data_IF_790336021555
#
_entry.id   IF_790336021555
#
_cell.length_a   1.000
_cell.length_b   1.000
_cell.length_c   1.000
_cell.angle_alpha   90.00
_cell.angle_beta   90.00
_cell.angle_gamma   90.00
#
_symmetry.space_group_name_H-M   'P 1'
#
loop_
_entity.id
_entity.type
_entity.pdbx_description
1 polymer ?
#
# COMPACT_ATOMS: atom_id res chain seq x y z
N UNK A 1 -41.74 -33.63 -2.83
CA UNK A 1 -40.78 -32.74 -3.35
C UNK A 1 -40.56 -31.89 -2.45
N UNK A 2 -39.20 -32.68 -1.58
CA UNK A 2 -38.22 -32.27 -0.93
C UNK A 2 -37.58 -30.73 -1.09
N UNK A 3 -37.43 -29.89 -0.70
CA UNK A 3 -36.24 -28.62 -1.32
C UNK A 3 -35.28 -29.88 -0.82
N UNK A 4 -33.66 -30.12 -1.09
CA UNK A 4 -32.82 -30.14 -0.89
C UNK A 4 -32.12 -28.91 0.18
N UNK A 5 -32.14 -28.76 1.21
CA UNK A 5 -31.72 -27.77 2.47
C UNK A 5 -30.46 -27.36 1.52
N UNK A 6 -30.37 -25.99 1.49
CA UNK A 6 -29.02 -25.03 0.96
C UNK A 6 -28.17 -25.67 2.41
N UNK A 7 -26.96 -26.68 2.02
CA UNK A 7 -26.29 -26.80 2.94
C UNK A 7 -25.57 -25.94 4.03
N UNK A 8 -25.31 -25.05 2.99
CA UNK A 8 -24.63 -23.67 3.10
C UNK A 8 -24.93 -22.42 2.61
N UNK A 9 -25.15 -21.26 3.40
CA UNK A 9 -25.64 -20.11 2.74
C UNK A 9 -24.68 -19.35 3.04
N UNK A 10 -24.22 -18.58 2.19
CA UNK A 10 -22.91 -17.56 1.76
C UNK A 10 -23.11 -16.36 2.21
N UNK A 11 -22.32 -15.59 3.16
CA UNK A 11 -23.15 -14.70 3.47
C UNK A 11 -21.84 -13.85 3.49
N UNK A 12 -21.41 -12.87 2.64
CA UNK A 12 -20.75 -11.93 2.31
C UNK A 12 -20.15 -10.94 3.26
N UNK A 13 -18.81 -11.23 3.27
CA UNK A 13 -17.68 -10.07 4.17
C UNK A 13 -18.55 -8.69 3.64
N UNK A 14 -18.94 -7.62 4.89
CA UNK A 14 -19.03 -6.62 4.30
C UNK A 14 -18.68 -5.39 3.57
N UNK A 15 -17.31 -5.86 3.80
CA UNK A 15 -16.04 -5.45 2.74
C UNK A 15 -16.79 -5.66 1.36
N UNK A 16 -16.47 -6.79 1.08
CA UNK A 16 -17.14 -7.15 -0.18
C UNK A 16 -18.41 -7.12 -0.72
N UNK A 17 -19.39 -6.82 -0.31
CA UNK A 17 -20.74 -6.58 -0.34
C UNK A 17 -20.60 -5.35 -1.03
N UNK A 18 -19.96 -4.10 -0.33
CA UNK A 18 -19.75 -2.58 -0.43
C UNK A 18 -18.71 -2.82 -1.96
N UNK A 19 -17.98 -3.83 -2.24
CA UNK A 19 -17.39 -3.25 -3.29
C UNK A 19 -17.96 -4.14 -4.30
N UNK A 20 -18.81 -4.60 -4.11
CA UNK A 20 -19.85 -5.21 -5.49
C UNK A 20 -21.17 -4.26 -5.56
N UNK A 21 -21.34 -3.83 -4.56
CA UNK A 21 -22.48 -2.56 -4.49
C UNK A 21 -21.58 -1.37 -5.42
N UNK A 22 -20.05 -0.99 -5.49
CA UNK A 22 -19.56 0.22 -5.87
C UNK A 22 -19.30 1.07 -5.22
N UNK A 23 -19.76 0.64 -3.50
CA UNK A 23 -19.92 2.17 -2.84
C UNK A 23 -18.72 1.78 -1.81
N UNK A 24 -17.68 0.72 -2.02
CA UNK A 24 -16.30 0.47 -1.02
C UNK A 24 -15.75 1.83 -1.68
N UNK A 25 -14.95 2.48 -0.48
CA UNK A 25 -14.15 3.75 -0.66
C UNK A 25 -12.78 3.80 -1.22
N UNK A 26 -12.43 4.49 -2.45
CA UNK A 26 -11.36 4.01 -3.25
C UNK A 26 -9.94 3.94 -2.27
N UNK A 27 -9.13 3.22 -2.31
CA UNK A 27 -7.67 3.47 -1.78
C UNK A 27 -7.26 5.14 -1.31
N UNK A 28 -6.81 4.35 0.02
CA UNK A 28 -6.76 6.75 0.41
C UNK A 28 -5.62 6.86 -0.17
N UNK A 29 -5.41 8.16 -0.43
CA UNK A 29 -4.54 9.10 -1.65
C UNK A 29 -4.07 9.70 0.05
N UNK A 30 -2.96 10.13 -0.48
CA UNK A 30 -1.84 10.94 -0.03
C UNK A 30 -2.51 12.24 -0.27
N UNK A 31 -3.21 12.73 -0.62
CA UNK A 31 -3.70 13.71 -1.06
C UNK A 31 -5.20 14.35 -0.19
N UNK A 32 -6.01 12.92 -0.09
CA UNK A 32 -7.03 13.03 0.65
C UNK A 32 -6.46 12.97 2.27
N UNK A 33 -5.42 12.89 2.67
CA UNK A 33 -4.88 13.40 4.57
C UNK A 33 -4.02 15.06 4.06
N UNK A 34 -4.74 15.89 3.51
CA UNK A 34 -3.80 17.07 3.13
C UNK A 34 -5.15 18.20 3.64
N UNK A 35 -4.12 18.56 5.30
CA UNK A 35 -5.07 19.76 5.96
C UNK A 35 -4.77 21.08 4.98
N UNK A 36 -5.66 21.38 4.47
CA UNK A 36 -5.34 23.11 4.15
C UNK A 36 -4.14 23.44 3.91
N UNK A 37 -3.92 24.94 3.51
CA UNK A 37 -2.69 25.95 3.39
C UNK A 37 -1.66 25.69 3.69
N UNK A 38 -1.66 24.87 4.82
CA UNK A 38 -0.29 24.80 5.57
C UNK A 38 0.32 23.64 5.24
N UNK A 39 -0.71 22.46 5.12
CA UNK A 39 -0.54 21.50 4.17
C UNK A 39 0.26 21.62 2.99
N UNK A 40 -0.79 22.15 2.12
CA UNK A 40 0.44 22.34 0.45
C UNK A 40 1.60 22.84 0.45
N UNK A 41 1.60 23.92 1.41
CA UNK A 41 3.51 24.59 1.37
C UNK A 41 4.33 24.01 2.65
N UNK A 42 4.16 23.27 3.48
CA UNK A 42 5.01 22.37 3.69
C UNK A 42 5.39 20.86 3.43
N UNK A 43 4.36 20.40 1.88
CA UNK A 43 4.42 19.39 1.19
C UNK A 43 5.12 19.97 0.05
N UNK A 44 5.11 20.92 -0.39
CA UNK A 44 5.99 21.86 -1.43
C UNK A 44 7.53 22.20 -0.91
N UNK A 45 7.82 22.37 0.21
CA UNK A 45 8.90 22.83 0.94
C UNK A 45 9.52 21.59 0.94
N UNK A 46 9.08 20.59 1.74
CA UNK A 46 9.75 19.07 2.13
C UNK A 46 10.10 18.40 0.50
N UNK A 47 9.34 18.74 -0.31
CA UNK A 47 9.36 17.91 -1.81
C UNK A 47 10.97 18.65 -2.45
N UNK A 48 10.93 19.53 -2.41
CA UNK A 48 11.95 20.95 -2.88
C UNK A 48 12.99 20.09 -2.32
N UNK A 49 13.48 20.06 -0.72
CA UNK A 49 14.80 20.19 0.61
C UNK A 49 14.62 18.59 -0.02
N UNK A 50 13.66 17.46 0.10
CA UNK A 50 13.89 16.12 -0.48
C UNK A 50 14.47 15.63 -1.17
N UNK A 51 14.98 16.42 -2.05
CA UNK A 51 15.71 16.36 -3.29
C UNK A 51 17.09 15.52 -2.76
N UNK A 52 18.11 14.94 -3.96
CA UNK A 52 19.27 14.70 -3.41
C UNK A 52 20.12 15.77 -3.83
N UNK A 53 19.78 16.65 -4.34
CA UNK A 53 19.95 17.99 -5.48
C UNK A 53 20.21 19.09 -4.05
N UNK A 54 19.02 18.94 -3.20
CA UNK A 54 19.43 19.92 -1.88
C UNK A 54 20.60 19.38 -1.19
N UNK A 55 20.76 18.16 -0.72
CA UNK A 55 21.98 17.59 0.32
C UNK A 55 23.39 18.14 -0.94
N UNK A 56 23.55 18.18 -1.87
CA UNK A 56 24.66 18.57 -2.63
C UNK A 56 25.18 19.99 -2.15
N UNK A 57 23.79 20.86 -2.43
CA UNK A 57 23.85 22.46 -2.74
C UNK A 57 23.95 22.50 -1.07
N UNK A 58 23.87 22.02 -0.23
CA UNK A 58 23.93 22.18 1.53
C UNK A 58 25.36 22.09 1.87
N UNK A 59 25.84 20.80 0.84
CA UNK A 59 27.11 20.21 1.13
C UNK A 59 28.33 21.40 0.64
N UNK A 60 27.78 22.22 -0.52
CA UNK A 60 28.02 23.35 -0.86
C UNK A 60 28.55 24.31 -0.10
N UNK A 61 26.80 25.19 0.46
CA UNK A 61 26.80 25.86 1.41
C UNK A 61 28.03 25.86 2.67
N UNK A 62 28.11 24.89 3.06
CA UNK A 62 28.60 24.00 4.48
C UNK A 62 30.28 24.10 4.00
N UNK A 63 30.61 23.69 2.91
CA UNK A 63 32.54 24.27 2.37
C UNK A 63 32.65 25.88 2.83
N UNK A 64 31.39 26.44 2.72
CA UNK A 64 32.57 28.19 2.55
C UNK A 64 32.65 28.26 3.60
N UNK A 65 32.23 27.94 5.04
CA UNK A 65 32.65 28.03 6.21
C UNK A 65 34.06 27.09 6.56
N UNK A 66 34.49 26.17 6.16
CA UNK A 66 34.87 25.20 6.12
C UNK A 66 36.81 26.15 6.51
N UNK A 67 37.01 26.53 5.52
CA UNK A 67 38.43 27.07 5.39
C UNK A 67 38.72 28.42 7.22
N UNK A 68 37.61 28.42 7.54
CA UNK A 68 37.44 29.59 8.80
C UNK A 68 37.96 28.37 10.10
N UNK A 69 36.89 26.86 9.98
CA UNK A 69 37.22 26.16 11.09
C UNK A 69 38.58 25.49 10.70
N UNK A 70 39.34 25.65 9.87
CA UNK A 70 40.92 25.36 9.67
C UNK A 70 41.72 26.07 10.12
N UNK A 71 41.69 27.45 9.95
CA UNK A 71 42.33 28.69 9.88
C UNK A 71 42.37 29.03 11.55
N UNK A 72 41.14 28.53 12.57
CA UNK A 72 41.19 28.47 13.89
C UNK A 72 42.50 27.54 14.90
N UNK A 73 42.90 26.36 14.39
CA UNK A 73 43.90 25.63 14.71
C UNK A 73 43.47 24.84 15.46
N UNK A 74 42.22 24.92 15.96
CA UNK A 74 41.59 24.11 17.17
C UNK A 74 41.32 23.29 16.81
N UNK A 75 41.36 22.08 17.32
CA UNK A 75 40.99 20.56 16.61
C UNK A 75 39.19 20.83 17.38
N UNK A 76 39.18 21.16 18.43
CA UNK A 76 37.71 21.28 19.24
C UNK A 76 37.01 21.96 18.21
N UNK A 77 37.39 23.27 17.54
CA UNK A 77 36.58 23.62 16.50
C UNK A 77 36.01 23.16 15.31
N UNK A 78 36.92 22.19 15.18
CA UNK A 78 37.20 21.30 13.87
C UNK A 78 36.16 20.72 13.89
N UNK A 79 36.30 19.69 14.82
CA UNK A 79 35.53 18.11 15.38
C UNK A 79 33.74 19.35 15.85
N UNK A 80 33.55 20.32 16.06
CA UNK A 80 32.52 20.83 16.30
C UNK A 80 31.58 21.27 14.98
N UNK A 81 32.80 21.82 13.98
CA UNK A 81 31.93 22.06 12.73
C UNK A 81 31.68 21.23 11.85
N UNK A 82 32.32 20.06 12.17
CA UNK A 82 32.19 18.70 11.10
C UNK A 82 30.32 18.06 11.87
N UNK A 83 30.90 18.13 12.97
CA UNK A 83 29.63 17.26 13.78
C UNK A 83 28.27 17.96 13.56
N UNK A 84 27.91 19.44 13.90
CA UNK A 84 27.31 20.31 14.04
C UNK A 84 27.02 21.53 12.61
N UNK A 85 28.15 21.81 12.14
CA UNK A 85 27.51 22.70 10.78
C UNK A 85 27.74 21.73 9.47
N UNK A 86 28.38 20.67 9.10
CA UNK A 86 27.96 19.91 8.15
C UNK A 86 27.57 18.90 8.09
N UNK A 87 27.70 18.07 9.40
CA UNK A 87 26.56 16.71 9.06
C UNK A 87 25.27 17.35 9.45
N UNK A 88 24.91 18.38 10.50
CA UNK A 88 23.20 18.86 10.84
C UNK A 88 22.61 19.28 9.36
N UNK A 89 23.61 20.06 8.65
CA UNK A 89 23.03 20.97 7.61
C UNK A 89 22.90 19.55 6.22
N UNK A 90 23.23 18.44 6.36
CA UNK A 90 22.99 17.78 5.09
C UNK A 90 22.17 16.44 5.72
N UNK A 91 22.04 16.20 6.97
CA UNK A 91 21.36 15.14 7.47
C UNK A 91 19.73 15.63 6.60
N UNK A 92 19.25 16.66 7.08
CA UNK A 92 17.60 16.79 7.05
C UNK A 92 17.71 16.83 5.60
N UNK A 93 17.76 17.09 4.51
CA UNK A 93 17.84 15.94 3.08
C UNK A 93 17.50 15.01 2.97
N UNK A 94 19.04 14.17 3.19
CA UNK A 94 19.20 13.05 3.42
C UNK A 94 17.75 11.98 3.68
N UNK A 95 17.49 12.38 5.07
CA UNK A 95 16.71 11.54 5.83
C UNK A 95 15.13 11.73 5.20
N UNK A 96 15.33 12.79 4.71
CA UNK A 96 14.21 13.06 4.07
C UNK A 96 13.55 12.68 2.75
N UNK A 97 15.02 12.77 1.87
CA UNK A 97 14.76 11.83 0.69
C UNK A 97 14.63 9.93 1.18
N UNK A 98 15.39 9.59 2.19
CA UNK A 98 15.31 8.36 2.07
C UNK A 98 13.67 8.02 2.77
N UNK A 99 13.29 8.60 3.64
CA UNK A 99 11.74 8.51 4.10
C UNK A 99 11.01 8.38 3.05
N UNK A 100 10.88 8.94 1.78
CA UNK A 100 10.33 9.56 0.23
C UNK A 100 10.40 8.04 -0.12
N UNK A 101 11.82 7.67 -0.53
CA UNK A 101 11.85 6.23 -1.38
C UNK A 101 11.51 5.54 -0.24
N UNK A 102 11.13 5.05 0.88
CA UNK A 102 10.70 4.18 1.47
C UNK A 102 9.04 4.48 1.62
N UNK A 103 8.26 5.63 2.08
CA UNK A 103 6.98 5.72 1.53
C UNK A 103 6.96 5.57 0.55
N UNK A 104 7.41 5.59 -1.01
CA UNK A 104 7.25 5.19 -2.33
C UNK A 104 6.89 3.88 -2.29
N UNK A 105 7.88 3.40 -1.74
CA UNK A 105 7.90 1.81 -2.05
C UNK A 105 6.68 0.96 -1.36
N UNK A 106 6.36 1.32 -0.20
CA UNK A 106 5.24 1.27 0.92
C UNK A 106 4.12 1.41 0.12
N UNK A 107 3.59 2.34 -0.49
CA UNK A 107 2.65 2.68 -1.31
C UNK A 107 2.84 1.73 -2.58
N UNK A 108 3.63 1.74 -3.23
CA UNK A 108 3.43 0.20 -4.17
C UNK A 108 3.37 -0.87 -3.46
N UNK A 109 3.83 -1.44 -2.75
CA UNK A 109 3.64 -2.60 -1.96
C UNK A 109 1.94 -3.29 -1.73
N UNK A 110 1.43 -1.52 -1.21
CA UNK A 110 0.35 -1.22 -0.46
C UNK A 110 -1.16 -2.10 -1.73
N UNK A 111 -0.23 -1.10 -2.96
CA UNK A 111 -1.07 -1.29 -4.21
C UNK A 111 -1.51 -2.31 -4.80
N UNK A 112 -0.10 -3.14 -4.45
CA UNK A 112 0.17 -4.76 -4.92
C UNK A 112 -0.78 -5.52 -4.42
N UNK A 113 -0.41 -5.61 -2.93
CA UNK A 113 -1.36 -6.29 -2.39
C UNK A 113 -2.45 -5.70 -2.40
N UNK A 114 -3.61 -4.80 -2.59
CA UNK A 114 -4.73 -4.85 -2.72
C UNK A 114 -5.13 -5.66 -4.15
N UNK A 115 -4.38 -5.12 -5.42
CA UNK A 115 -4.61 -6.31 -6.45
C UNK A 115 -4.01 -7.45 -6.33
N UNK A 116 -3.36 -8.13 -5.38
CA UNK A 116 -3.90 -9.54 -5.42
C UNK A 116 -4.64 -9.77 -4.28
N UNK A 117 -5.64 -9.06 -3.40
CA UNK A 117 -6.40 -9.47 -2.67
C UNK A 117 -7.72 -9.31 -3.74
N UNK A 118 -7.47 -8.42 -4.49
CA UNK A 118 -8.89 -8.58 -5.66
C UNK A 118 -8.69 -9.96 -6.33
N UNK A 119 -7.57 -9.89 -7.10
CA UNK A 119 -7.75 -11.15 -7.80
C UNK A 119 -7.96 -13.05 -6.71
N UNK A 120 -7.42 -12.74 -5.70
CA UNK A 120 -7.57 -13.52 -4.80
C UNK A 120 -9.28 -14.08 -4.80
N UNK A 121 -9.74 -12.57 -4.64
CA UNK A 121 -11.73 -12.54 -4.42
C UNK A 121 -12.40 -12.99 -5.46
N UNK A 122 -11.76 -12.43 -6.71
CA UNK A 122 -12.23 -13.09 -7.89
C UNK A 122 -12.38 -14.86 -8.05
N UNK A 123 -11.07 -15.04 -7.62
CA UNK A 123 -10.50 -17.01 -7.92
C UNK A 123 -11.94 -17.35 -6.97
N UNK A 124 -11.72 -17.13 -5.79
CA UNK A 124 -13.28 -17.70 -4.74
C UNK A 124 -13.90 -17.55 -5.13
N UNK A 125 -14.17 -16.50 -5.62
CA UNK A 125 -15.82 -16.49 -6.31
C UNK A 125 -16.36 -17.16 -7.74
N UNK A 126 -15.07 -17.39 -8.22
CA UNK A 126 -15.26 -18.11 -9.27
C UNK A 126 -15.35 -20.18 -9.39
N UNK A 127 -14.44 -20.53 -7.85
CA UNK A 127 -14.49 -21.83 -7.21
C UNK A 127 -15.92 -21.83 -6.48
N UNK A 128 -16.40 -20.29 -6.28
CA UNK A 128 -17.92 -20.77 -5.64
C UNK A 128 -18.74 -21.17 -6.60
N UNK A 129 -18.84 -20.22 -7.85
CA UNK A 129 -19.88 -20.55 -8.61
C UNK A 129 -19.56 -21.79 -9.39
N UNK A 130 -18.34 -22.45 -9.66
CA UNK A 130 -17.93 -23.85 -9.67
C UNK A 130 -18.48 -24.81 -9.02
N UNK A 131 -18.57 -24.72 -7.83
CA UNK A 131 -18.90 -25.96 -6.94
C UNK A 131 -20.64 -25.38 -6.57
N UNK A 132 -21.50 -24.52 -7.16
CA UNK A 132 -22.64 -24.92 -6.93
C UNK A 132 -23.18 -25.39 -8.54
N UNK A 133 -22.32 -25.53 -9.52
CA UNK A 133 -22.55 -25.86 -11.07
C UNK A 133 -22.87 -27.47 -10.43
N UNK A 134 -21.49 -27.50 -9.90
CA UNK A 134 -21.53 -29.19 -9.60
C UNK A 134 -22.20 -29.87 -8.85
N UNK A 135 -22.52 -29.11 -7.76
CA UNK A 135 -23.70 -29.46 -7.11
C UNK A 135 -25.29 -29.81 -7.77
N UNK A 136 -25.53 -28.59 -8.58
CA UNK A 136 -26.62 -29.28 -9.67
C UNK A 136 -26.29 -30.29 -10.46
N UNK A 137 -25.05 -30.62 -11.33
CA UNK A 137 -24.76 -31.83 -11.96
C UNK A 137 -24.93 -33.19 -11.00
N UNK A 138 -24.41 -33.21 -9.48
CA UNK A 138 -24.68 -34.09 -8.67
C UNK A 138 -26.10 -34.12 -8.47
N UNK A 139 -26.96 -33.40 -8.27
CA UNK A 139 -29.16 -33.40 -7.99
C UNK A 139 -29.27 -34.51 -9.04
N UNK A 140 -28.55 -33.89 -10.58
CA UNK A 140 -29.22 -34.60 -11.75
C UNK A 140 -28.87 -35.73 -12.07
N UNK A 141 -27.76 -36.16 -11.32
CA UNK A 141 -27.03 -37.70 -12.18
C UNK A 141 -28.24 -38.10 -10.58
N UNK A 142 -28.41 -37.78 -9.35
CA UNK A 142 -28.90 -38.73 -8.28
C UNK A 142 -30.18 -38.53 -8.96
N UNK A 143 -31.00 -38.09 -9.30
CA UNK A 143 -32.57 -37.87 -10.02
C UNK A 143 -32.59 -38.95 -10.85
N UNK A 144 -31.73 -39.02 -12.04
CA UNK A 144 -31.64 -40.10 -13.13
C UNK A 144 -31.15 -41.35 -12.54
N UNK A 145 -30.47 -41.54 -11.84
CA UNK A 145 -30.14 -43.00 -10.83
C UNK A 145 -31.73 -43.03 -10.48
N UNK A 146 -32.54 -42.41 -9.73
CA UNK A 146 -33.63 -42.67 -8.73
C UNK A 146 -34.99 -43.51 -10.14
N UNK A 147 -35.04 -42.83 -11.25
CA UNK A 147 -35.53 -42.95 -12.52
C UNK A 147 -35.06 -44.03 -13.02
N UNK A 148 -33.70 -44.46 -13.27
CA UNK A 148 -33.50 -46.10 -13.63
C UNK A 148 -34.13 -47.00 -12.91
N UNK A 149 -33.92 -46.93 -11.28
CA UNK A 149 -33.95 -47.71 -10.09
C UNK A 149 -35.85 -48.00 -10.10
N UNK A 150 -36.47 -46.97 -10.41
CA UNK A 150 -38.03 -47.22 -9.98
C UNK A 150 -38.49 -47.74 -11.44
N UNK A 151 -37.63 -47.77 -12.41
CA UNK A 151 -38.32 -48.27 -13.96
C UNK A 151 -37.72 -49.89 -13.74
N UNK A 152 -36.93 -50.61 -12.85
CA UNK A 152 -36.26 -51.37 -12.71
C UNK A 152 -37.17 -52.26 -11.75
N UNK A 153 -38.16 -52.09 -11.21
CA UNK A 153 -39.00 -52.19 -10.00
C UNK A 153 -40.75 -52.86 -10.51
#
# INVERSE_FOLDING_TARGET
MARVATVFEHIAHPHTRDMLAGSAPPPPKVDDERIGFNGKLGLLLTTIVGTMWAAYLFTALALVSFPSAIRSGNSIVIVAWVAQTFLQLILLPIIIVGQNIQAKAADRRAEQTYKDAEAILHECSQIQAHLAAQDDAQIKQIAELQKLLGDLR
#
